data_IF_961841673059
#
_entry.id   IF_961841673059
#
_cell.length_a   1.000
_cell.length_b   1.000
_cell.length_c   1.000
_cell.angle_alpha   90.00
_cell.angle_beta   90.00
_cell.angle_gamma   90.00
#
_symmetry.space_group_name_H-M   'P 1'
#
loop_
_entity.id
_entity.type
_entity.pdbx_description
1 polymer ?
#
# COMPACT_ATOMS: atom_id res chain seq x y z
N UNK A 1 13.92 65.41 14.28
CA UNK A 1 13.57 64.00 13.54
C UNK A 1 13.55 62.69 14.25
N UNK A 2 13.54 63.07 15.40
CA UNK A 2 13.45 61.11 15.95
C UNK A 2 11.55 60.40 15.92
N UNK A 3 10.88 61.36 15.68
CA UNK A 3 9.08 60.98 15.68
C UNK A 3 9.21 60.09 15.03
N UNK A 4 9.54 60.63 13.37
CA UNK A 4 9.08 59.84 11.80
C UNK A 4 9.19 58.46 11.87
N UNK A 5 10.79 58.10 12.34
CA UNK A 5 11.20 56.86 12.08
C UNK A 5 10.14 55.81 13.12
N UNK A 6 10.08 56.19 14.00
CA UNK A 6 9.02 55.27 15.24
C UNK A 6 7.85 55.14 14.90
N UNK A 7 7.00 55.73 13.71
CA UNK A 7 5.51 55.60 13.89
C UNK A 7 6.02 54.60 12.57
N UNK A 8 7.21 55.20 11.64
CA UNK A 8 6.88 54.37 10.36
C UNK A 8 7.27 52.95 11.08
N UNK A 9 8.31 53.07 11.84
CA UNK A 9 8.23 51.12 12.56
C UNK A 9 7.23 50.43 12.90
N UNK A 10 6.59 51.82 13.90
CA UNK A 10 5.11 51.18 14.19
C UNK A 10 3.73 50.60 13.33
N UNK A 11 3.79 51.20 12.08
CA UNK A 11 3.16 50.61 11.50
C UNK A 11 3.36 49.74 10.39
N UNK A 12 4.44 49.32 10.25
CA UNK A 12 5.26 48.42 9.90
C UNK A 12 5.03 46.85 10.28
N UNK A 13 5.10 47.33 11.76
CA UNK A 13 5.50 45.83 13.22
C UNK A 13 3.32 45.14 12.72
N UNK A 14 2.40 46.45 12.84
CA UNK A 14 1.48 46.34 13.05
C UNK A 14 0.74 45.50 11.45
N UNK A 15 1.36 45.90 10.91
CA UNK A 15 1.33 45.27 9.16
C UNK A 15 2.08 43.92 9.29
N UNK A 16 2.78 43.45 9.92
CA UNK A 16 3.60 42.08 10.23
C UNK A 16 2.92 41.48 11.10
N UNK A 17 1.84 41.61 12.20
CA UNK A 17 1.28 41.35 13.13
C UNK A 17 -0.41 41.11 12.25
N UNK A 18 -0.59 41.92 11.50
CA UNK A 18 -2.06 41.69 10.98
C UNK A 18 -2.13 40.25 9.85
N UNK A 19 -0.24 40.17 8.98
CA UNK A 19 0.06 38.87 8.35
C UNK A 19 0.07 38.00 8.90
N UNK A 20 0.60 37.96 10.26
CA UNK A 20 0.92 36.88 10.95
C UNK A 20 -0.51 36.06 11.84
N UNK A 21 -0.84 36.77 11.77
CA UNK A 21 -2.38 36.66 12.45
C UNK A 21 -3.20 35.67 11.01
N UNK A 22 -3.49 36.49 10.07
CA UNK A 22 -3.96 35.91 8.89
C UNK A 22 -3.31 34.54 8.63
N UNK A 23 -2.10 34.77 8.74
CA UNK A 23 -1.52 33.23 8.32
C UNK A 23 -1.55 32.31 9.16
N UNK A 24 -1.74 32.68 10.49
CA UNK A 24 -1.84 31.31 11.75
C UNK A 24 -3.44 31.02 11.68
N UNK A 25 -4.83 32.20 11.01
CA UNK A 25 -6.02 31.37 11.06
C UNK A 25 -5.83 30.94 9.63
N UNK A 26 -5.64 31.05 8.72
CA UNK A 26 -5.41 30.20 7.80
C UNK A 26 -4.81 28.68 8.10
N UNK A 27 -3.50 28.69 8.50
CA UNK A 27 -3.34 27.21 8.70
C UNK A 27 -4.29 26.63 9.89
N UNK A 28 -4.47 27.42 10.82
CA UNK A 28 -5.92 26.65 12.01
C UNK A 28 -7.30 25.86 10.98
N UNK A 29 -7.50 26.78 10.19
CA UNK A 29 -8.48 26.76 9.28
C UNK A 29 -8.68 25.10 8.48
N UNK A 30 -7.08 25.41 7.52
CA UNK A 30 -6.96 24.02 7.34
C UNK A 30 -6.46 22.82 7.88
N UNK A 31 -5.87 22.87 8.68
CA UNK A 31 -5.73 21.66 9.78
C UNK A 31 -7.31 21.55 10.49
N UNK A 32 -8.34 22.13 10.33
CA UNK A 32 -9.61 21.71 10.90
C UNK A 32 -10.41 20.97 9.45
N UNK A 33 -9.83 21.23 8.57
CA UNK A 33 -10.53 20.58 7.24
C UNK A 33 -9.53 18.96 7.33
N UNK A 34 -8.39 19.14 7.23
CA UNK A 34 -7.81 17.98 7.55
C UNK A 34 -8.40 17.13 8.52
N UNK A 35 -8.42 17.50 9.78
CA UNK A 35 -9.06 16.63 10.62
C UNK A 35 -10.65 16.18 9.97
N UNK A 36 -11.07 17.32 9.43
CA UNK A 36 -13.10 16.91 8.89
C UNK A 36 -12.27 15.63 7.69
N UNK A 37 -11.67 16.13 7.30
CA UNK A 37 -10.96 14.47 5.99
C UNK A 37 -10.79 13.53 6.89
N UNK A 38 -9.56 13.45 7.61
CA UNK A 38 -9.80 12.37 8.15
C UNK A 38 -11.05 11.36 8.92
N UNK A 39 -11.94 12.10 9.69
CA UNK A 39 -13.04 11.72 10.04
C UNK A 39 -14.25 10.63 9.19
N UNK A 40 -13.91 11.19 7.27
CA UNK A 40 -14.71 10.39 6.43
C UNK A 40 -13.80 9.46 5.85
N UNK A 41 -12.55 9.41 6.33
CA UNK A 41 -12.10 7.96 5.91
C UNK A 41 -12.68 6.68 6.58
N UNK A 42 -12.73 5.78 5.12
CA UNK A 42 -13.11 4.44 6.36
C UNK A 42 -11.91 3.18 7.12
N UNK A 43 -11.51 4.02 8.19
CA UNK A 43 -10.92 4.05 9.06
C UNK A 43 -11.34 4.10 11.10
N UNK A 44 -10.60 3.07 12.11
CA UNK A 44 -11.12 3.65 13.29
C UNK A 44 -10.51 4.83 13.84
N UNK A 45 -11.44 5.65 14.36
CA UNK A 45 -11.27 6.90 15.25
C UNK A 45 -9.75 6.58 16.02
N UNK A 46 -9.52 5.69 16.66
CA UNK A 46 -8.52 5.59 17.12
C UNK A 46 -7.15 5.08 15.97
N UNK A 47 -7.30 5.29 14.75
CA UNK A 47 -6.75 5.60 14.12
C UNK A 47 -6.33 6.82 13.42
N UNK A 48 -7.59 6.95 12.90
CA UNK A 48 -7.54 8.93 12.17
C UNK A 48 -7.64 9.82 12.93
N UNK A 49 -7.32 9.54 14.04
CA UNK A 49 -6.89 10.86 14.98
C UNK A 49 -5.27 11.04 15.15
N UNK A 50 -4.86 10.13 14.77
CA UNK A 50 -3.27 10.13 15.21
C UNK A 50 -2.63 10.50 13.49
N UNK A 51 -3.01 10.42 12.33
CA UNK A 51 -2.81 10.81 10.90
C UNK A 51 -2.55 12.45 11.24
N UNK A 52 -1.13 12.36 10.45
CA UNK A 52 -0.32 13.16 9.75
C UNK A 52 -1.17 13.97 8.60
N UNK A 53 -0.98 15.30 8.35
CA UNK A 53 -1.72 16.04 6.73
C UNK A 53 -1.63 15.06 5.62
N UNK A 54 -0.15 14.04 5.66
CA UNK A 54 0.16 13.46 4.53
C UNK A 54 -0.30 12.19 4.22
N UNK A 55 -0.21 11.64 5.20
CA UNK A 55 -1.37 10.25 5.58
C UNK A 55 -2.63 10.19 5.16
N UNK A 56 -3.08 11.79 5.81
CA UNK A 56 -4.66 12.26 5.02
C UNK A 56 -4.66 11.78 3.63
N UNK A 57 -3.89 12.77 3.46
CA UNK A 57 -4.25 13.15 1.41
C UNK A 57 -3.74 12.16 1.12
N UNK A 58 -3.02 10.81 1.44
CA UNK A 58 -2.23 9.41 0.66
C UNK A 58 -3.47 8.61 0.76
N UNK A 59 -4.07 8.60 1.89
CA UNK A 59 -5.74 7.33 2.24
C UNK A 59 -6.58 8.08 1.70
N UNK A 60 -6.93 9.52 1.59
CA UNK A 60 -8.13 10.21 0.62
C UNK A 60 -7.77 10.13 -1.05
N UNK A 61 -6.90 9.69 -1.34
CA UNK A 61 -6.48 9.89 -3.02
C UNK A 61 -6.81 8.03 -2.86
N UNK A 62 -6.33 7.29 -2.29
CA UNK A 62 -6.49 5.87 -2.21
C UNK A 62 -7.69 5.22 -2.11
N UNK A 63 -8.36 5.64 -1.37
CA UNK A 63 -9.34 5.54 -1.21
C UNK A 63 -10.60 5.93 -2.19
N UNK A 64 -10.46 7.21 -2.78
CA UNK A 64 -11.11 7.64 -3.82
C UNK A 64 -10.66 6.62 -5.16
N UNK A 65 -9.92 6.55 -5.64
CA UNK A 65 -9.31 5.36 -6.66
C UNK A 65 -9.96 4.11 -6.07
N UNK A 66 -9.73 3.23 -4.85
CA UNK A 66 -10.27 2.17 -5.11
C UNK A 66 -12.00 2.48 -4.94
N UNK A 67 -12.31 3.16 -4.73
CA UNK A 67 -14.02 3.58 -4.98
C UNK A 67 -14.19 3.28 -6.15
N UNK A 68 -13.16 3.69 -7.02
CA UNK A 68 -13.59 3.66 -8.78
C UNK A 68 -13.54 2.22 -9.31
N UNK A 69 -13.11 1.41 -8.73
CA UNK A 69 -13.04 -0.23 -8.74
C UNK A 69 -13.69 -0.57 -8.47
N UNK A 70 -14.18 -0.31 -7.30
CA UNK A 70 -15.60 -1.34 -6.98
C UNK A 70 -16.72 -0.43 -6.55
N UNK A 71 -18.18 -0.64 -8.08
CA UNK A 71 -18.91 0.05 -7.89
C UNK A 71 -19.75 -0.42 -6.53
N UNK A 72 -19.82 -1.49 -5.87
CA UNK A 72 -20.26 -2.07 -4.94
C UNK A 72 -19.80 -1.78 -3.40
N UNK A 73 -20.82 -1.56 -2.42
CA UNK A 73 -20.52 -0.76 -1.07
C UNK A 73 -19.98 -2.13 -0.28
N UNK A 74 -19.89 -3.50 -0.61
CA UNK A 74 -19.72 -4.63 -0.12
C UNK A 74 -18.30 -4.60 0.71
N UNK A 75 -18.68 -4.25 1.97
CA UNK A 75 -17.70 -4.35 3.04
C UNK A 75 -17.03 -5.71 3.16
N UNK A 76 -15.88 -6.34 2.73
CA UNK A 76 -15.04 -7.55 2.68
C UNK A 76 -15.24 -8.17 3.98
N UNK A 77 -15.85 -9.13 4.49
CA UNK A 77 -16.11 -9.82 5.97
C UNK A 77 -15.09 -10.47 6.01
N UNK A 78 -15.00 -9.56 7.50
CA UNK A 78 -13.84 -10.09 8.52
C UNK A 78 -13.41 -11.38 8.54
N UNK A 79 -14.44 -12.37 8.36
CA UNK A 79 -13.95 -14.10 8.09
C UNK A 79 -13.66 -14.07 6.80
N UNK A 80 -13.53 -13.86 5.59
CA UNK A 80 -12.73 -13.88 4.76
C UNK A 80 -11.48 -13.93 5.02
N UNK A 81 -11.06 -12.74 5.26
CA UNK A 81 -9.78 -12.23 5.55
C UNK A 81 -9.04 -13.09 6.75
N UNK A 82 -9.80 -13.63 7.74
CA UNK A 82 -9.36 -14.23 8.68
C UNK A 82 -9.06 -15.57 8.23
N UNK A 83 -9.61 -16.30 7.12
CA UNK A 83 -9.28 -17.37 6.42
C UNK A 83 -8.43 -17.41 5.60
N UNK A 84 -8.50 -16.42 5.17
CA UNK A 84 -6.72 -16.15 3.87
C UNK A 84 -5.98 -16.39 4.39
N UNK A 85 -5.12 -17.38 3.63
CA UNK A 85 -3.57 -17.74 3.93
C UNK A 85 -2.39 -16.49 3.59
N UNK A 86 -2.71 -15.40 2.88
CA UNK A 86 -1.52 -14.28 2.93
C UNK A 86 -3.06 -13.02 3.03
N UNK A 87 -2.41 -11.94 2.27
CA UNK A 87 -3.47 -10.20 2.12
C UNK A 87 -2.99 -10.15 0.48
N UNK A 88 -4.53 -9.29 0.11
CA UNK A 88 -4.97 -9.08 -1.03
C UNK A 88 -4.45 -7.53 -1.16
N UNK A 89 -3.66 -6.94 -2.27
CA UNK A 89 -3.52 -5.94 -2.49
C UNK A 89 -3.27 -5.72 -3.70
N UNK A 90 -3.94 -3.82 -4.21
CA UNK A 90 -4.51 -3.48 -5.20
C UNK A 90 -3.06 -2.53 -5.65
N UNK A 91 -2.43 -2.58 -7.00
CA UNK A 91 -1.07 -1.91 -7.32
C UNK A 91 -1.33 -1.00 -8.19
N UNK A 92 -1.34 -0.02 -8.64
CA UNK A 92 -1.04 0.40 -10.16
C UNK A 92 0.26 0.17 -11.24
N UNK A 93 -0.07 0.93 -12.56
CA UNK A 93 1.06 -0.22 -13.31
C UNK A 93 2.22 1.22 -12.75
N UNK A 94 1.83 1.81 -12.35
CA UNK A 94 3.33 2.69 -11.87
C UNK A 94 3.66 2.04 -10.32
N UNK A 95 3.20 1.40 -9.61
CA UNK A 95 3.62 1.04 -8.62
C UNK A 95 2.79 1.61 -7.25
N UNK A 96 2.15 2.03 -7.26
CA UNK A 96 1.21 2.79 -6.42
C UNK A 96 0.24 1.78 -5.62
N UNK A 97 0.35 1.42 -4.03
CA UNK A 97 -0.12 0.60 -3.48
C UNK A 97 -1.98 1.17 -3.13
N UNK A 98 -2.68 1.14 -3.96
CA UNK A 98 -4.14 1.67 -3.81
C UNK A 98 -4.70 1.13 -2.88
N UNK A 99 -4.84 0.13 -2.19
CA UNK A 99 -5.70 -0.88 -1.44
C UNK A 99 -4.75 -2.17 -0.93
N UNK A 100 -4.86 -2.00 0.41
CA UNK A 100 -4.20 -3.57 1.30
C UNK A 100 -5.43 -4.08 2.20
N UNK A 101 -5.54 -5.54 2.19
CA UNK A 101 -6.00 -5.65 2.86
C UNK A 101 -5.96 -5.89 4.47
N UNK A 102 -6.65 -5.34 5.84
CA UNK A 102 -6.14 -5.27 7.08
C UNK A 102 -4.81 -5.99 7.76
N UNK A 103 -5.34 -7.13 7.07
CA UNK A 103 -4.56 -8.50 7.59
C UNK A 103 -2.92 -8.62 7.58
N UNK A 104 -2.79 -7.57 6.31
CA UNK A 104 -0.87 -7.39 6.18
C UNK A 104 -0.58 -7.47 7.31
N UNK A 105 -0.38 -6.92 8.70
CA UNK A 105 -0.21 -6.66 9.61
C UNK A 105 -0.03 -7.95 10.31
N UNK A 106 -0.37 -9.10 9.93
CA UNK A 106 -0.19 -10.23 10.13
C UNK A 106 0.74 -10.93 9.44
N UNK A 107 1.28 -10.77 8.60
CA UNK A 107 2.20 -11.51 7.88
C UNK A 107 3.41 -10.90 7.38
N UNK A 108 3.66 -9.21 7.56
CA UNK A 108 4.59 -8.89 7.19
C UNK A 108 5.00 -7.84 8.57
N UNK A 109 3.93 -7.46 9.65
CA UNK A 109 4.30 -6.80 10.84
C UNK A 109 4.03 -4.96 10.22
N UNK A 110 3.99 -4.62 9.22
CA UNK A 110 3.27 -3.73 8.62
C UNK A 110 2.18 -3.25 8.38
N UNK A 111 1.22 -2.29 9.23
CA UNK A 111 -0.28 -1.56 8.97
C UNK A 111 -0.71 -1.25 7.46
N UNK A 112 -2.14 -1.45 7.40
CA UNK A 112 -2.40 -1.00 6.10
C UNK A 112 -1.93 0.43 5.75
N UNK A 113 -2.33 1.23 6.73
CA UNK A 113 -2.29 2.98 7.08
C UNK A 113 -0.82 3.58 6.71
N UNK A 114 0.24 2.47 6.30
CA UNK A 114 1.63 2.81 6.64
C UNK A 114 1.90 2.23 5.04
N UNK A 115 1.17 1.54 4.54
CA UNK A 115 1.71 1.13 3.26
C UNK A 115 0.68 1.49 1.72
N UNK A 116 -0.52 1.95 1.95
CA UNK A 116 -1.65 2.39 0.91
C UNK A 116 -1.08 4.15 1.06
N UNK A 117 -0.73 3.98 -0.79
CA UNK A 117 -0.66 5.24 -1.09
C UNK A 117 0.84 5.42 -1.05
N UNK A 118 1.73 4.53 -0.91
CA UNK A 118 3.03 4.61 -1.33
C UNK A 118 3.38 3.54 -2.51
N UNK A 119 4.86 3.48 -3.06
CA UNK A 119 5.09 2.82 -4.10
C UNK A 119 5.34 1.63 -3.71
N UNK A 120 5.40 0.38 -3.93
CA UNK A 120 5.53 -0.89 -3.30
C UNK A 120 7.09 -1.14 -3.82
N UNK A 121 7.62 -0.34 -4.61
CA UNK A 121 9.57 -0.33 -4.57
C UNK A 121 9.95 0.42 -3.49
N UNK A 122 9.53 0.69 -2.78
CA UNK A 122 10.06 1.03 -1.45
C UNK A 122 9.74 0.11 -0.30
N UNK A 123 9.35 -0.91 -0.62
CA UNK A 123 8.90 -1.93 0.53
C UNK A 123 9.41 -3.63 0.23
N UNK A 124 10.03 -3.78 -1.56
CA UNK A 124 10.52 -4.39 -2.14
C UNK A 124 11.53 -4.66 -2.33
N UNK A 125 12.33 -5.73 -2.53
CA UNK A 125 14.10 -6.49 -2.65
C UNK A 125 14.00 -5.37 -4.04
N UNK A 126 15.42 -4.94 -4.33
CA UNK A 126 15.60 -3.80 -5.48
C UNK A 126 15.66 -4.72 -6.71
N UNK A 127 16.58 -6.11 -6.29
CA UNK A 127 16.58 -6.95 -7.14
C UNK A 127 15.11 -7.61 -8.30
N UNK A 128 14.16 -7.70 -7.20
CA UNK A 128 13.27 -8.20 -8.04
C UNK A 128 12.29 -6.85 -8.20
N UNK A 129 12.42 -5.79 -8.53
CA UNK A 129 11.75 -4.47 -9.26
C UNK A 129 11.81 -4.32 -10.75
N UNK A 130 12.55 -5.26 -11.71
CA UNK A 130 12.38 -5.24 -12.99
C UNK A 130 11.37 -6.08 -13.18
N UNK A 131 10.88 -7.70 -12.31
CA UNK A 131 9.99 -8.31 -12.50
C UNK A 131 8.70 -8.00 -12.24
N UNK A 132 8.97 -7.38 -11.03
CA UNK A 132 7.47 -6.78 -10.44
C UNK A 132 7.43 -5.91 -11.45
N UNK A 133 8.16 -4.54 -12.25
CA UNK A 133 7.09 -3.70 -13.13
C UNK A 133 6.59 -4.28 -14.25
N UNK A 134 7.67 -5.91 -14.96
CA UNK A 134 7.01 -6.07 -15.82
C UNK A 134 5.47 -6.84 -15.78
N UNK A 135 5.28 -7.53 -14.14
CA UNK A 135 3.74 -7.85 -14.14
C UNK A 135 3.22 -6.65 -13.55
N UNK A 136 3.54 -5.59 -13.13
CA UNK A 136 2.36 -4.16 -13.53
C UNK A 136 1.84 -3.52 -14.56
N UNK A 137 2.54 -3.77 -15.65
CA UNK A 137 2.53 -3.41 -17.05
C UNK A 137 1.98 -4.19 -18.11
N UNK A 138 0.39 -3.37 -18.74
CA UNK A 138 -0.41 -4.20 -19.42
C UNK A 138 0.90 -4.50 -20.74
N UNK A 139 1.14 -5.58 -21.18
CA UNK A 139 2.10 -5.94 -22.69
C UNK A 139 0.85 -5.62 -23.39
N UNK A 140 0.94 -4.88 -24.59
CA UNK A 140 0.75 -5.48 -25.95
C UNK A 140 1.59 -6.77 -26.55
N UNK A 141 1.48 -7.88 -26.80
CA UNK A 141 2.38 -8.34 -27.00
C UNK A 141 2.96 -8.12 -29.14
N UNK A 142 4.44 -7.90 -29.34
CA UNK A 142 4.22 -7.78 -30.51
C UNK A 142 3.81 -8.08 -31.37
N UNK A 143 2.93 -9.46 -31.66
CA UNK A 143 2.46 -10.09 -32.26
C UNK A 143 0.82 -10.22 -32.31
N UNK A 144 0.15 -8.73 -31.56
CA UNK A 144 -1.02 -9.11 -31.17
C UNK A 144 -2.03 -9.89 -30.32
N UNK A 145 -1.17 -10.88 -29.78
CA UNK A 145 -1.48 -12.04 -28.68
C UNK A 145 -1.53 -11.42 -27.62
N UNK A 146 -2.72 -10.83 -27.10
CA UNK A 146 -3.41 -10.52 -25.35
C UNK A 146 -2.71 -11.63 -24.55
N UNK A 147 -0.95 -10.53 -23.85
CA UNK A 147 -0.88 -11.26 -22.89
C UNK A 147 -1.97 -11.53 -21.64
N UNK A 148 -2.03 -13.45 -21.14
CA UNK A 148 -2.35 -13.50 -19.58
C UNK A 148 -2.62 -11.83 -19.02
N UNK A 149 -3.85 -12.16 -18.56
CA UNK A 149 -4.32 -10.51 -17.41
C UNK A 149 -3.74 -11.59 -16.33
N UNK A 150 -3.44 -12.74 -15.84
CA UNK A 150 -3.07 -13.60 -15.39
C UNK A 150 -1.72 -13.10 -14.88
N UNK A 151 -1.39 -13.33 -13.35
CA UNK A 151 -0.07 -12.83 -12.94
C UNK A 151 0.36 -14.05 -11.96
N UNK A 152 1.59 -14.54 -12.20
CA UNK A 152 2.04 -15.32 -11.16
C UNK A 152 3.65 -15.25 -10.80
N UNK A 153 3.84 -14.78 -9.82
CA UNK A 153 5.31 -14.32 -9.89
C UNK A 153 5.76 -14.18 -7.92
N UNK A 154 7.15 -14.19 -7.94
CA UNK A 154 7.54 -14.34 -6.08
C UNK A 154 8.39 -12.76 -6.43
N UNK A 155 8.10 -12.50 -4.98
CA UNK A 155 8.90 -10.90 -4.73
C UNK A 155 9.24 -10.85 -2.80
N UNK A 156 10.43 -10.63 -2.67
CA UNK A 156 10.70 -10.36 -1.85
C UNK A 156 10.06 -8.63 -1.14
N UNK A 157 9.04 -8.77 0.13
CA UNK A 157 8.94 -7.67 0.80
C UNK A 157 9.46 -7.56 2.19
N UNK A 158 9.65 -5.94 2.41
CA UNK A 158 10.25 -6.12 3.70
C UNK A 158 9.03 -6.44 4.83
N UNK A 159 9.52 -7.36 5.76
CA UNK A 159 8.79 -7.79 6.76
C UNK A 159 9.51 -7.55 8.39
N UNK A 160 8.15 -6.82 9.48
CA UNK A 160 8.64 -6.77 11.01
C UNK A 160 8.57 -7.28 11.84
N UNK A 161 8.18 -8.31 11.15
CA UNK A 161 8.32 -9.85 11.72
C UNK A 161 9.05 -10.74 11.57
N UNK A 162 9.57 -10.58 13.29
CA UNK A 162 10.91 -11.80 13.51
C UNK A 162 10.50 -13.12 13.26
N UNK A 163 11.06 -14.18 12.84
CA UNK A 163 10.83 -15.90 13.59
C UNK A 163 10.39 -16.12 14.55
N UNK A 164 10.93 -15.28 15.75
CA UNK A 164 10.81 -15.45 16.78
C UNK A 164 9.04 -14.45 17.51
N UNK A 165 8.35 -14.03 16.53
CA UNK A 165 7.10 -12.77 16.63
C UNK A 165 7.28 -11.76 17.20
N UNK A 166 8.59 -11.14 17.49
CA UNK A 166 8.95 -9.77 18.11
C UNK A 166 8.91 -9.22 16.68
N UNK A 167 8.07 -7.64 16.74
CA UNK A 167 8.02 -6.79 16.15
C UNK A 167 9.23 -5.63 15.87
N UNK A 168 10.49 -5.51 14.72
CA UNK A 168 11.30 -4.64 14.68
C UNK A 168 10.56 -3.85 13.81
N UNK A 169 11.60 -2.64 13.88
CA UNK A 169 11.48 -1.26 13.19
C UNK A 169 11.85 -1.59 11.72
N UNK A 170 11.23 -0.74 11.00
CA UNK A 170 11.58 -1.02 9.52
C UNK A 170 12.69 -0.37 8.39
N UNK A 171 13.69 -0.21 9.90
CA UNK A 171 15.15 -0.73 9.23
C UNK A 171 16.00 -1.49 9.35
N UNK A 172 15.57 -2.20 10.23
CA UNK A 172 15.77 -4.17 10.75
C UNK A 172 14.72 -4.80 10.17
N UNK A 173 13.98 -4.44 9.29
CA UNK A 173 13.13 -5.28 8.97
C UNK A 173 13.82 -6.24 7.66
N UNK A 174 13.13 -7.86 8.11
CA UNK A 174 14.27 -8.71 6.80
C UNK A 174 13.13 -8.71 5.66
N UNK A 175 13.86 -9.96 4.57
CA UNK A 175 13.09 -9.97 3.13
C UNK A 175 12.31 -11.06 3.68
N UNK A 176 10.74 -11.20 3.02
CA UNK A 176 9.74 -12.34 3.43
C UNK A 176 9.85 -12.58 1.80
N UNK A 177 9.50 -13.65 1.55
CA UNK A 177 9.53 -13.73 0.15
C UNK A 177 7.69 -13.98 0.22
N UNK A 178 7.22 -13.39 -0.98
CA UNK A 178 5.77 -13.61 -1.05
C UNK A 178 5.71 -14.12 -2.62
N UNK A 179 4.54 -15.56 -2.82
CA UNK A 179 4.19 -15.80 -3.92
C UNK A 179 3.10 -14.64 -4.16
N UNK A 180 2.66 -14.08 -5.40
CA UNK A 180 1.76 -12.90 -5.94
C UNK A 180 1.31 -13.82 -7.33
N UNK A 181 -0.15 -14.23 -6.94
CA UNK A 181 -1.04 -14.57 -7.47
C UNK A 181 -2.06 -13.50 -7.98
N UNK A 182 -3.00 -13.54 -9.09
CA UNK A 182 -3.82 -12.20 -9.38
C UNK A 182 -3.85 -12.17 -11.02
N UNK A 183 -4.13 -10.83 -11.28
CA UNK A 183 -4.72 -10.37 -12.04
C UNK A 183 -4.57 -8.82 -12.67
N UNK A 184 -4.10 -8.06 -13.77
CA UNK A 184 -4.05 -7.20 -14.24
C UNK A 184 -5.50 -6.80 -14.80
N UNK A 185 -6.49 -5.98 -14.21
CA UNK A 185 -7.48 -5.13 -14.64
C UNK A 185 -7.35 -3.78 -15.48
N UNK A 186 -7.71 -3.31 -16.34
CA UNK A 186 -8.38 -1.88 -16.61
C UNK A 186 -9.29 -1.00 -16.52
N UNK A 187 -9.69 -0.17 -15.62
CA UNK A 187 -10.66 0.69 -15.66
C UNK A 187 -10.65 1.53 -16.59
N UNK A 188 -11.76 1.82 -16.98
CA UNK A 188 -11.82 2.84 -18.25
C UNK A 188 -12.50 3.78 -17.22
N UNK A 189 -12.41 5.21 -17.62
CA UNK A 189 -12.51 6.02 -16.95
C UNK A 189 -14.15 6.69 -16.91
N UNK A 190 -14.85 7.03 -15.95
CA UNK A 190 -16.26 7.23 -16.41
C UNK A 190 -16.61 8.12 -17.21
N UNK A 191 -17.70 8.35 -17.99
CA UNK A 191 -18.03 10.01 -18.84
C UNK A 191 -17.65 11.17 -18.01
N UNK A 192 -16.98 12.05 -19.27
CA UNK A 192 -16.09 13.18 -19.04
C UNK A 192 -17.52 14.05 -17.81
N UNK A 193 -16.99 14.81 -16.49
CA UNK A 193 -17.49 15.26 -15.72
C UNK A 193 -17.33 16.91 -16.35
N UNK A 194 -18.75 17.12 -17.27
CA UNK A 194 -18.76 18.45 -17.60
C UNK A 194 -17.71 19.49 -17.79
N UNK A 195 -17.01 20.13 -16.18
CA UNK A 195 -16.81 20.92 -15.80
C UNK A 195 -15.25 21.72 -16.59
N UNK A 196 -14.66 20.42 -16.73
CA UNK A 196 -12.72 20.86 -17.03
C UNK A 196 -12.57 20.10 -18.65
N UNK A 197 -12.93 19.33 -19.34
CA UNK A 197 -12.78 18.63 -20.37
C UNK A 197 -11.47 17.83 -20.71
N UNK A 198 -11.30 17.77 -19.11
CA UNK A 198 -10.03 16.88 -19.01
C UNK A 198 -10.50 15.51 -18.92
N UNK A 199 -9.84 14.83 -19.93
CA UNK A 199 -10.13 13.01 -19.65
C UNK A 199 -9.41 12.47 -19.01
N UNK A 200 -9.71 12.00 -17.53
CA UNK A 200 -8.77 11.13 -16.95
C UNK A 200 -8.38 9.89 -18.07
N UNK A 201 -6.88 9.85 -17.44
CA UNK A 201 -6.79 8.28 -18.56
C UNK A 201 -7.00 7.19 -17.64
N UNK A 202 -7.73 5.64 -18.58
CA UNK A 202 -7.55 4.46 -17.97
C UNK A 202 -6.96 4.69 -16.96
N UNK A 203 -7.42 3.79 -15.45
CA UNK A 203 -6.51 3.51 -14.80
C UNK A 203 -5.88 1.69 -14.89
N UNK A 204 -4.56 1.22 -14.97
CA UNK A 204 -4.31 0.17 -14.91
C UNK A 204 -3.88 -0.26 -13.68
N UNK A 205 -4.32 -1.30 -13.16
CA UNK A 205 -3.99 -1.96 -11.67
C UNK A 205 -3.64 -3.19 -11.83
N UNK A 206 -3.13 -4.24 -11.46
CA UNK A 206 -3.33 -5.31 -10.71
C UNK A 206 -3.49 -5.81 -9.29
N UNK A 207 -4.64 -6.90 -9.19
CA UNK A 207 -5.33 -7.28 -8.38
C UNK A 207 -4.36 -8.55 -7.55
N UNK A 208 -4.22 -8.24 -6.79
CA UNK A 208 -3.09 -9.90 -6.47
C UNK A 208 -3.35 -9.95 -4.71
N UNK A 209 -2.92 -11.34 -4.72
CA UNK A 209 -3.03 -12.29 -3.46
C UNK A 209 -2.00 -12.57 -3.28
N UNK A 210 -1.37 -12.26 -2.17
CA UNK A 210 0.01 -12.09 -1.44
C UNK A 210 -0.10 -13.16 -0.47
N UNK A 211 0.42 -14.68 -0.41
CA UNK A 211 0.91 -15.60 0.46
C UNK A 211 2.47 -15.59 0.45
N UNK A 212 2.72 -15.49 1.91
CA UNK A 212 3.88 -15.44 2.74
C UNK A 212 4.47 -17.23 2.42
N UNK A 213 5.59 -17.22 1.81
CA UNK A 213 6.37 -19.00 2.25
C UNK A 213 6.67 -18.95 3.20
N UNK A 214 6.53 -20.16 3.84
CA UNK A 214 6.65 -20.59 5.39
C UNK A 214 8.25 -21.18 5.14
N UNK A 215 8.96 -20.20 5.65
CA UNK A 215 10.29 -20.53 6.06
C UNK A 215 10.57 -22.26 6.84
N UNK A 216 11.55 -23.02 5.97
CA UNK A 216 11.34 -24.65 6.07
C UNK A 216 11.59 -24.68 7.60
N UNK A 217 12.25 -23.90 8.68
CA UNK A 217 12.42 -24.26 10.15
C UNK A 217 11.45 -23.73 10.53
N UNK A 218 9.91 -23.43 9.90
CA UNK A 218 9.00 -23.21 10.61
C UNK A 218 7.83 -24.21 10.37
N UNK A 219 7.70 -24.82 9.42
CA UNK A 219 6.86 -25.64 8.83
C UNK A 219 6.85 -26.79 10.41
N UNK A 220 5.71 -26.52 10.84
CA UNK A 220 5.33 -27.94 12.11
C UNK A 220 5.51 -29.20 11.60
N UNK A 221 6.33 -30.36 12.29
CA UNK A 221 6.26 -31.33 11.83
C UNK A 221 5.09 -32.33 12.97
N UNK A 222 4.61 -33.10 13.03
CA UNK A 222 4.18 -34.05 11.68
C UNK A 222 3.16 -33.58 10.81
N UNK A 223 3.73 -33.83 9.75
CA UNK A 223 2.71 -33.14 8.29
C UNK A 223 1.18 -34.63 8.26
N UNK A 224 0.33 -33.66 7.99
CA UNK A 224 -0.80 -35.16 7.58
C UNK A 224 -0.77 -35.78 7.06
N UNK A 225 -1.08 -37.02 6.99
CA UNK A 225 -1.21 -38.39 6.31
C UNK A 225 -1.28 -37.57 4.51
N UNK A 226 -1.24 -36.92 4.28
CA UNK A 226 -1.42 -36.71 2.80
C UNK A 226 -0.35 -35.94 2.20
N UNK A 227 0.41 -35.71 3.41
CA UNK A 227 1.98 -34.74 2.92
C UNK A 227 2.81 -35.40 3.38
N UNK A 228 4.65 -35.43 2.87
CA UNK A 228 5.39 -36.26 3.54
C UNK A 228 6.66 -34.97 3.15
N UNK A 229 7.52 -34.87 3.60
CA UNK A 229 8.43 -34.47 4.02
C UNK A 229 9.77 -34.96 3.12
N UNK A 230 10.30 -34.15 2.02
CA UNK A 230 12.16 -34.27 1.41
C UNK A 230 12.72 -33.17 1.96
N UNK A 231 13.75 -33.63 1.30
CA UNK A 231 15.35 -32.80 1.48
C UNK A 231 16.22 -32.86 0.39
N UNK A 232 16.97 -32.03 -0.26
CA UNK A 232 17.30 -31.93 -1.15
C UNK A 232 18.93 -30.97 -1.00
N UNK A 233 19.96 -31.80 -1.39
CA UNK A 233 20.89 -30.46 -2.25
C UNK A 233 20.09 -29.28 -3.18
N UNK A 234 21.00 -28.60 -3.25
CA UNK A 234 20.94 -26.95 -4.14
C UNK A 234 20.56 -27.85 -5.29
N UNK A 235 21.01 -28.98 -6.03
CA UNK A 235 21.41 -29.65 -7.18
C UNK A 235 19.67 -30.33 -7.69
N UNK A 236 19.13 -30.53 -6.50
CA UNK A 236 17.67 -30.98 -6.10
C UNK A 236 17.84 -32.24 -6.43
N UNK A 237 18.82 -33.01 -5.89
CA UNK A 237 18.99 -34.32 -5.53
C UNK A 237 18.54 -34.85 -4.14
N UNK A 238 17.88 -35.70 -3.88
CA UNK A 238 17.34 -36.53 -2.62
C UNK A 238 18.37 -36.40 -1.53
N UNK A 239 18.61 -35.60 -0.27
CA UNK A 239 19.53 -35.83 1.07
C UNK A 239 18.65 -36.51 1.91
N UNK A 240 17.32 -36.82 2.02
CA UNK A 240 16.28 -37.63 2.88
C UNK A 240 14.86 -37.13 2.21
N UNK A 241 14.25 -38.45 2.79
CA UNK A 241 12.99 -38.12 2.63
C UNK A 241 12.33 -39.10 3.90
N UNK A 242 10.93 -38.66 4.22
CA UNK A 242 10.33 -38.86 5.26
C UNK A 242 9.84 -40.68 4.41
N UNK A 243 9.86 -41.88 5.66
CA UNK A 243 9.48 -42.71 5.06
C UNK A 243 7.69 -43.12 5.91
N UNK A 244 6.48 -43.49 5.14
CA UNK A 244 5.41 -43.18 5.97
C UNK A 244 5.28 -44.44 6.31
#
# INVERSE_FOLDING_TARGET
SCGVVVIYRSSSERRKEKSRDAARCRRSKETEVFYELAHQLPLPHSVSSHLDKASIMRLAISFLRTRKLNDDDGQMDSLYLKSLEGFITVVTSDGDMIFLSENINKFMGLTQVELTGHSIFDFTHPCDHEEIRENLRSGFGKKGKELSSERDFFMRMKCTVTNRGRTVNLKSASWKVLHCTGHLQMYNSCPPRVLCGFKEPPLTCAVLMCEPIPHPSTIDTPLDSRSFLSRHSMDMKFAYCEEK
#
